data_IF_925778148925
#
_entry.id   IF_925778148925
#
_cell.length_a   1.000
_cell.length_b   1.000
_cell.length_c   1.000
_cell.angle_alpha   90.00
_cell.angle_beta   90.00
_cell.angle_gamma   90.00
#
_symmetry.space_group_name_H-M   'P 1'
#
loop_
_entity.id
_entity.type
_entity.pdbx_description
1 polymer ?
#
# COMPACT_ATOMS: atom_id res chain seq x y z
N UNK A 1 -24.41 -8.90 54.84
CA UNK A 1 -24.35 -6.93 54.30
C UNK A 1 -23.04 -6.62 54.97
N UNK A 2 -22.45 -6.06 53.60
CA UNK A 2 -20.71 -5.64 53.67
C UNK A 2 -21.24 -4.77 53.17
N UNK A 3 -20.38 -3.83 54.66
CA UNK A 3 -20.10 -2.13 54.75
C UNK A 3 -18.99 -1.61 54.02
N UNK A 4 -18.95 -1.09 52.54
CA UNK A 4 -17.92 -0.52 51.78
C UNK A 4 -17.80 0.34 52.45
N UNK A 5 -16.14 0.33 53.23
CA UNK A 5 -15.64 1.97 53.75
C UNK A 5 -14.82 2.39 52.84
N UNK A 6 -15.79 3.78 52.60
CA UNK A 6 -14.54 4.88 51.41
C UNK A 6 -13.31 4.84 52.23
N UNK A 7 -12.26 4.31 51.93
CA UNK A 7 -10.81 4.93 52.61
C UNK A 7 -10.73 5.57 51.55
N UNK A 8 -9.99 6.72 51.77
CA UNK A 8 -9.28 7.60 50.32
C UNK A 8 -7.30 7.26 50.63
N UNK A 9 -7.02 5.85 50.01
CA UNK A 9 -6.13 5.25 49.43
C UNK A 9 -6.10 5.60 48.02
N UNK A 10 -5.18 6.07 47.40
CA UNK A 10 -5.08 6.49 46.02
C UNK A 10 -4.56 4.86 45.57
N UNK A 11 -5.78 4.24 44.71
CA UNK A 11 -5.64 3.25 44.12
C UNK A 11 -6.18 3.21 42.85
N UNK A 12 -5.94 2.49 42.04
CA UNK A 12 -5.76 2.53 40.47
C UNK A 12 -5.63 3.58 39.55
N UNK A 13 -4.80 3.90 38.12
CA UNK A 13 -4.39 5.17 37.55
C UNK A 13 -3.60 5.99 38.36
N UNK A 14 -2.30 5.79 38.70
CA UNK A 14 -1.55 6.81 39.09
C UNK A 14 -1.32 7.89 38.04
N UNK A 15 -1.01 9.23 39.16
CA UNK A 15 -1.10 10.44 38.67
C UNK A 15 0.23 10.16 39.41
N UNK A 16 0.92 11.17 38.19
CA UNK A 16 2.62 11.40 38.46
C UNK A 16 3.05 11.63 39.76
N UNK A 17 3.95 11.54 40.23
CA UNK A 17 4.32 11.62 41.88
C UNK A 17 4.54 13.36 41.98
N UNK A 18 4.39 14.06 40.65
CA UNK A 18 4.30 15.48 40.70
C UNK A 18 2.73 16.28 40.29
N UNK A 19 2.66 16.32 41.50
CA UNK A 19 1.61 17.53 41.64
C UNK A 19 1.90 18.98 41.51
N UNK A 20 1.71 19.19 40.13
CA UNK A 20 1.72 20.36 39.04
C UNK A 20 0.46 21.29 40.01
N UNK A 21 0.77 22.34 40.81
CA UNK A 21 0.48 22.93 41.62
C UNK A 21 -1.52 23.99 40.53
N UNK A 22 -1.93 24.92 41.29
CA UNK A 22 -3.13 25.02 40.41
C UNK A 22 -3.06 25.84 38.88
N UNK A 23 -1.44 26.14 39.19
CA UNK A 23 -1.03 26.87 37.70
C UNK A 23 -0.07 26.25 36.65
N UNK A 24 0.23 25.15 37.06
CA UNK A 24 0.85 24.29 36.01
C UNK A 24 2.36 24.58 36.05
N UNK A 25 3.02 25.18 36.91
CA UNK A 25 4.18 25.23 36.66
C UNK A 25 4.65 25.66 38.38
N UNK A 26 5.59 25.13 38.53
CA UNK A 26 6.49 25.10 39.56
C UNK A 26 7.89 25.37 39.49
N UNK A 27 8.68 25.88 39.46
CA UNK A 27 10.04 26.62 39.02
C UNK A 27 10.84 26.48 40.44
N UNK A 28 12.01 26.01 40.20
CA UNK A 28 13.40 26.18 41.50
C UNK A 28 13.17 27.75 41.81
N UNK A 29 12.88 28.83 41.17
CA UNK A 29 12.88 30.34 41.66
C UNK A 29 11.69 30.55 42.43
N UNK A 30 10.78 30.02 41.84
CA UNK A 30 9.41 30.28 43.05
C UNK A 30 9.25 29.49 44.27
N UNK A 31 10.12 28.27 44.36
CA UNK A 31 10.49 28.01 45.71
C UNK A 31 11.53 28.34 46.66
N UNK A 32 12.57 28.91 46.05
CA UNK A 32 13.65 29.69 46.93
C UNK A 32 12.57 31.31 47.04
N UNK A 33 11.84 31.49 46.88
CA UNK A 33 10.95 32.82 47.07
C UNK A 33 10.33 32.45 48.37
N UNK A 34 9.44 31.29 48.02
CA UNK A 34 8.64 30.54 49.15
C UNK A 34 9.19 30.56 50.35
N UNK A 35 10.72 29.84 50.50
CA UNK A 35 11.54 29.72 51.76
C UNK A 35 12.48 30.37 52.06
N UNK A 36 11.94 31.85 52.21
CA UNK A 36 12.78 33.05 52.45
C UNK A 36 13.14 33.46 54.01
N UNK A 37 12.67 31.63 54.86
CA UNK A 37 13.50 32.48 56.58
C UNK A 37 13.73 30.56 56.64
N UNK A 38 14.88 30.60 56.17
CA UNK A 38 15.54 29.25 56.44
C UNK A 38 17.22 29.09 55.97
N UNK A 39 18.11 28.99 56.36
CA UNK A 39 19.30 28.27 55.68
C UNK A 39 19.55 27.43 55.07
N UNK A 40 18.65 26.56 54.64
CA UNK A 40 18.39 25.48 53.99
C UNK A 40 18.18 25.86 52.74
N UNK A 41 17.26 26.96 52.19
CA UNK A 41 16.59 27.04 50.92
C UNK A 41 17.84 27.02 50.25
N UNK A 42 19.01 27.14 49.98
CA UNK A 42 20.52 27.75 48.66
C UNK A 42 20.70 25.91 48.69
N UNK A 43 20.11 24.80 49.12
CA UNK A 43 20.98 23.22 48.90
C UNK A 43 20.08 22.53 48.28
N UNK A 44 19.03 23.07 47.92
CA UNK A 44 17.77 22.35 46.77
C UNK A 44 18.49 22.11 45.43
N UNK A 45 18.66 21.10 45.00
CA UNK A 45 18.96 20.46 43.45
C UNK A 45 17.93 19.98 43.19
N UNK A 46 17.67 19.89 41.66
CA UNK A 46 16.79 19.75 41.13
C UNK A 46 17.11 18.15 41.12
N UNK A 47 15.35 17.66 40.79
CA UNK A 47 14.83 15.81 41.65
C UNK A 47 15.29 15.86 42.76
N UNK A 48 15.27 16.93 43.77
CA UNK A 48 14.95 17.22 45.13
C UNK A 48 13.36 17.23 45.62
N UNK A 49 12.91 16.28 46.41
CA UNK A 49 11.39 16.10 46.89
C UNK A 49 10.94 16.98 48.11
N UNK A 50 10.19 17.72 47.67
CA UNK A 50 9.56 18.34 49.54
C UNK A 50 8.19 18.10 49.82
N UNK A 51 7.72 18.16 50.94
CA UNK A 51 6.52 17.52 51.16
C UNK A 51 6.12 18.65 51.88
N UNK A 52 5.38 19.21 51.25
CA UNK A 52 4.63 20.37 52.07
C UNK A 52 3.34 20.37 52.38
N UNK A 53 2.60 20.13 53.71
CA UNK A 53 1.14 20.60 54.21
C UNK A 53 0.83 18.42 52.90
N UNK A 54 1.33 17.73 53.75
CA UNK A 54 1.40 16.61 52.96
C UNK A 54 1.02 16.16 51.52
N UNK A 55 1.79 17.25 50.85
CA UNK A 55 2.04 17.43 49.07
C UNK A 55 2.65 17.15 48.92
N UNK A 56 3.67 15.97 48.20
CA UNK A 56 4.96 15.97 47.60
C UNK A 56 5.41 16.75 46.29
N UNK A 57 5.98 17.49 46.29
CA UNK A 57 6.05 18.58 45.44
C UNK A 57 8.06 18.22 44.41
N UNK A 58 8.14 17.68 43.49
CA UNK A 58 9.75 18.02 43.31
C UNK A 58 10.29 19.58 42.43
N UNK A 59 11.53 19.46 43.03
CA UNK A 59 12.26 20.67 42.38
C UNK A 59 12.66 20.60 41.14
N UNK A 60 12.08 21.20 40.18
CA UNK A 60 12.56 21.31 38.74
C UNK A 60 13.48 22.30 38.52
N UNK A 61 14.23 22.45 37.15
CA UNK A 61 15.51 23.58 37.46
C UNK A 61 14.39 24.58 36.29
N UNK A 62 14.07 26.20 37.03
CA UNK A 62 13.56 27.22 36.57
C UNK A 62 13.21 27.51 34.99
N UNK A 63 14.02 27.01 34.23
CA UNK A 63 14.17 27.24 32.67
C UNK A 63 13.55 26.15 32.24
N UNK A 64 12.79 24.55 32.81
CA UNK A 64 12.00 24.15 31.98
C UNK A 64 10.94 23.91 32.95
N UNK A 65 9.75 23.84 31.92
CA UNK A 65 8.25 23.82 32.34
C UNK A 65 7.60 22.38 32.81
N UNK A 66 7.55 22.35 33.80
CA UNK A 66 6.80 20.72 33.87
C UNK A 66 5.54 20.49 32.64
N UNK A 67 5.01 19.35 32.37
CA UNK A 67 4.43 19.06 31.20
C UNK A 67 4.40 17.46 30.98
N UNK A 68 3.07 17.57 30.87
CA UNK A 68 2.26 15.75 30.73
C UNK A 68 3.14 15.26 29.36
N UNK A 69 3.20 14.22 29.64
CA UNK A 69 3.84 13.48 28.37
C UNK A 69 3.12 13.54 27.38
N UNK A 70 2.23 13.59 27.19
CA UNK A 70 1.26 13.99 25.96
C UNK A 70 1.12 15.37 25.52
N UNK A 71 1.15 16.09 26.05
CA UNK A 71 1.78 17.38 25.66
C UNK A 71 3.31 17.38 25.10
N UNK A 72 3.91 17.34 25.47
CA UNK A 72 5.32 16.98 25.46
C UNK A 72 5.42 16.63 23.82
N UNK A 73 4.94 15.28 23.69
CA UNK A 73 5.15 14.47 22.79
C UNK A 73 4.11 14.89 21.50
N UNK A 74 3.19 15.73 21.47
CA UNK A 74 2.22 16.98 20.38
C UNK A 74 2.95 18.00 20.32
N UNK A 75 3.93 18.13 20.81
CA UNK A 75 4.91 19.21 20.57
C UNK A 75 6.10 18.97 19.56
N UNK A 76 6.50 17.57 19.76
CA UNK A 76 7.71 16.60 19.11
C UNK A 76 6.91 16.30 17.83
N UNK A 77 5.53 16.10 17.53
CA UNK A 77 5.25 15.48 16.80
C UNK A 77 5.05 16.87 15.77
N UNK A 78 4.22 17.97 16.25
CA UNK A 78 3.83 19.38 15.39
C UNK A 78 5.17 19.97 15.26
N UNK A 79 6.60 19.21 15.77
CA UNK A 79 7.75 20.06 14.95
C UNK A 79 8.40 19.55 13.25
N UNK A 80 8.12 20.99 12.71
CA UNK A 80 8.92 20.92 11.53
C UNK A 80 9.88 21.33 11.35
N UNK A 81 10.63 21.14 9.91
CA UNK A 81 12.04 21.10 9.69
C UNK A 81 12.04 22.76 9.48
N UNK A 82 13.09 23.34 10.36
CA UNK A 82 13.81 24.78 10.08
C UNK A 82 13.31 25.40 8.92
N UNK A 83 13.50 26.79 8.40
CA UNK A 83 12.78 27.25 7.30
C UNK A 83 13.91 27.19 5.93
N UNK A 84 15.31 26.63 6.59
CA UNK A 84 16.12 26.53 5.95
C UNK A 84 16.72 24.94 5.70
N UNK A 85 15.81 24.12 5.82
CA UNK A 85 15.81 22.62 5.55
C UNK A 85 17.12 21.56 6.57
N UNK A 86 17.27 22.44 7.54
CA UNK A 86 17.74 22.07 8.93
C UNK A 86 17.30 20.67 9.14
N UNK A 87 17.83 20.01 9.74
CA UNK A 87 17.44 18.22 10.64
C UNK A 87 17.18 18.60 11.61
N UNK A 88 15.97 18.24 12.50
CA UNK A 88 14.94 18.42 13.31
C UNK A 88 16.01 18.01 14.87
N UNK A 89 16.08 18.39 15.64
CA UNK A 89 17.14 18.17 17.19
C UNK A 89 16.37 17.62 17.85
N UNK A 90 16.08 17.21 18.86
CA UNK A 90 15.41 16.69 20.16
C UNK A 90 16.35 16.09 20.48
N UNK A 91 16.60 16.64 21.95
CA UNK A 91 17.51 16.53 23.10
C UNK A 91 16.73 16.37 24.49
N UNK A 92 17.34 14.96 25.01
CA UNK A 92 16.98 14.63 26.06
C UNK A 92 17.76 14.51 27.55
N UNK A 93 17.96 14.65 28.34
CA UNK A 93 18.48 14.76 29.54
C UNK A 93 18.22 14.44 30.48
N UNK A 94 18.74 13.73 31.94
CA UNK A 94 18.39 13.42 33.20
C UNK A 94 17.96 15.05 33.58
N UNK A 95 16.82 14.90 34.65
CA UNK A 95 16.22 15.83 35.66
C UNK A 95 17.52 16.98 35.92
N UNK A 96 18.64 16.33 36.32
CA UNK A 96 19.78 17.54 37.06
C UNK A 96 20.55 17.45 35.69
N UNK A 97 20.29 17.22 34.77
CA UNK A 97 20.77 17.94 33.20
C UNK A 97 22.47 16.89 32.38
N UNK A 98 22.31 15.78 33.57
CA UNK A 98 23.27 15.05 33.23
C UNK A 98 22.95 13.89 32.16
N UNK A 99 23.74 13.15 31.57
CA UNK A 99 23.32 12.26 30.21
C UNK A 99 22.88 12.25 29.17
N UNK A 100 22.89 14.15 28.58
CA UNK A 100 22.51 14.75 27.81
C UNK A 100 22.98 14.31 26.41
N UNK A 101 21.85 13.69 25.54
CA UNK A 101 21.87 12.95 24.39
C UNK A 101 20.83 13.78 23.26
N UNK A 102 21.25 14.32 22.37
CA UNK A 102 20.58 14.68 21.13
C UNK A 102 20.20 13.74 20.25
N UNK A 103 19.31 13.80 20.07
CA UNK A 103 18.47 12.68 18.74
C UNK A 103 18.24 13.59 17.82
N UNK A 104 18.62 13.41 16.09
CA UNK A 104 17.90 13.67 14.69
C UNK A 104 16.77 12.75 14.49
N UNK A 105 16.36 13.84 14.33
CA UNK A 105 14.39 12.84 13.93
C UNK A 105 14.82 13.15 12.00
N UNK A 106 14.48 11.64 11.87
CA UNK A 106 14.10 11.09 10.84
C UNK A 106 12.65 11.02 10.32
N UNK A 107 12.18 11.26 9.54
CA UNK A 107 10.61 11.09 8.80
C UNK A 107 10.60 9.97 8.42
N UNK A 108 11.26 8.77 8.21
CA UNK A 108 10.75 6.98 8.03
C UNK A 108 11.78 6.24 8.84
N UNK A 109 11.25 5.54 9.63
CA UNK A 109 12.15 3.91 10.43
C UNK A 109 12.88 3.52 9.55
N UNK A 110 13.03 3.73 8.18
CA UNK A 110 14.12 3.02 7.39
C UNK A 110 15.67 4.13 7.48
N UNK A 111 15.20 5.13 7.98
CA UNK A 111 16.41 5.80 8.28
C UNK A 111 16.57 6.11 9.63
N UNK A 112 16.49 4.74 10.68
CA UNK A 112 16.79 5.18 11.41
C UNK A 112 17.99 4.23 11.60
N UNK A 113 18.79 4.73 12.29
CA UNK A 113 20.25 4.61 13.43
C UNK A 113 20.50 4.61 14.90
N UNK A 114 20.11 3.68 15.60
CA UNK A 114 19.94 3.51 17.20
C UNK A 114 21.30 4.12 17.16
N UNK A 115 22.10 3.73 16.89
CA UNK A 115 23.75 3.60 17.26
C UNK A 115 24.18 5.41 16.73
N UNK A 116 23.79 5.82 15.90
CA UNK A 116 24.09 7.23 15.88
C UNK A 116 23.19 8.39 15.97
N UNK A 117 21.97 8.35 16.95
CA UNK A 117 21.24 8.82 17.52
C UNK A 117 20.06 9.55 16.24
N UNK A 118 19.95 8.83 15.29
CA UNK A 118 19.22 8.86 14.06
C UNK A 118 17.64 8.07 14.31
N UNK A 119 17.07 8.96 15.07
CA UNK A 119 15.72 7.62 15.62
C UNK A 119 14.13 8.78 14.78
N UNK A 120 13.29 8.04 14.90
CA UNK A 120 11.66 8.89 14.43
C UNK A 120 11.25 9.43 15.83
N UNK A 121 10.34 10.38 15.47
CA UNK A 121 9.36 11.40 16.76
C UNK A 121 9.02 10.60 17.24
N UNK A 122 7.97 9.07 17.08
CA UNK A 122 7.45 7.60 17.68
C UNK A 122 9.13 7.46 19.02
N UNK A 123 9.97 6.69 18.40
CA UNK A 123 10.89 6.05 18.64
C UNK A 123 11.77 7.35 19.88
N UNK A 124 11.84 8.46 19.44
CA UNK A 124 12.59 9.42 20.51
C UNK A 124 11.12 9.68 21.62
N UNK A 125 9.86 10.04 21.47
CA UNK A 125 9.06 10.15 22.89
C UNK A 125 9.24 8.42 23.51
N UNK A 126 9.19 7.77 22.47
CA UNK A 126 9.13 5.87 23.88
C UNK A 126 9.94 6.35 24.51
N UNK A 127 11.28 6.76 24.18
CA UNK A 127 12.50 6.75 25.11
C UNK A 127 12.24 7.89 26.51
N UNK A 128 11.03 8.54 26.53
CA UNK A 128 10.79 9.99 27.70
C UNK A 128 10.48 8.98 28.86
N UNK A 129 11.09 9.25 29.57
CA UNK A 129 10.35 8.50 31.22
C UNK A 129 9.63 10.08 32.18
N UNK A 130 9.21 9.69 33.05
CA UNK A 130 9.16 10.72 34.31
C UNK A 130 10.18 11.73 34.72
N UNK A 131 10.52 12.57 34.64
CA UNK A 131 11.77 13.42 35.23
C UNK A 131 12.97 13.70 34.40
N UNK A 132 12.60 13.28 32.91
CA UNK A 132 13.49 13.23 31.80
C UNK A 132 12.89 15.18 31.40
N UNK A 133 14.20 15.63 31.04
CA UNK A 133 13.99 17.15 30.17
C UNK A 133 13.84 16.86 29.07
N UNK A 134 13.38 17.60 28.29
CA UNK A 134 13.18 17.39 26.95
C UNK A 134 13.58 18.73 26.24
N UNK A 135 14.39 19.38 25.01
CA UNK A 135 14.85 20.53 24.62
C UNK A 135 14.55 20.51 23.53
N UNK A 136 14.31 21.19 22.08
CA UNK A 136 14.14 20.92 20.91
C UNK A 136 13.42 22.67 20.35
N UNK A 137 14.05 22.87 19.15
CA UNK A 137 13.79 24.17 18.24
C UNK A 137 12.82 24.07 18.03
N UNK A 138 11.60 24.81 18.15
CA UNK A 138 10.53 25.50 17.14
C UNK A 138 10.24 26.47 16.36
N UNK A 139 11.07 26.54 15.23
CA UNK A 139 11.41 27.82 14.71
C UNK A 139 12.50 28.42 15.21
N UNK A 140 12.67 29.42 15.48
CA UNK A 140 13.47 30.28 16.10
C UNK A 140 13.74 29.82 17.79
N UNK A 141 12.36 29.77 18.54
CA UNK A 141 11.77 29.42 19.71
C UNK A 141 13.01 28.31 19.79
N UNK A 142 13.08 27.91 21.50
CA UNK A 142 13.73 27.01 22.04
C UNK A 142 12.62 26.74 23.04
N UNK A 143 12.05 25.07 23.32
CA UNK A 143 11.13 24.93 23.74
C UNK A 143 11.90 24.27 25.19
N UNK A 144 11.55 23.95 26.13
CA UNK A 144 12.00 23.48 27.35
C UNK A 144 11.11 22.48 28.24
N UNK A 145 11.21 21.58 28.31
CA UNK A 145 9.94 20.60 28.81
C UNK A 145 10.84 19.97 30.29
N UNK A 146 9.90 19.28 30.96
CA UNK A 146 10.10 17.96 32.31
C UNK A 146 9.22 17.63 31.66
N UNK A 147 9.39 15.90 31.76
CA UNK A 147 8.11 15.27 31.78
C UNK A 147 7.59 14.70 33.41
N UNK A 148 6.22 15.35 33.16
CA UNK A 148 5.56 15.50 34.97
C UNK A 148 4.61 14.22 35.09
N UNK A 149 4.76 13.18 34.26
CA UNK A 149 4.00 11.92 33.90
C UNK A 149 3.97 11.16 33.13
N UNK A 150 4.54 9.79 33.49
CA UNK A 150 4.14 8.91 32.75
C UNK A 150 3.25 7.76 33.25
N UNK A 151 2.21 7.79 31.83
CA UNK A 151 1.16 6.55 32.40
C UNK A 151 1.57 5.64 33.25
N UNK A 152 0.78 4.99 34.05
CA UNK A 152 0.93 3.84 34.67
C UNK A 152 1.26 2.69 34.06
N UNK A 153 1.71 1.65 34.75
CA UNK A 153 1.25 0.57 34.82
C UNK A 153 0.01 -0.53 34.48
N UNK A 154 -1.49 0.27 34.28
CA UNK A 154 -2.53 -0.11 34.04
C UNK A 154 -2.80 -0.74 33.04
N UNK A 155 -2.99 -1.77 33.17
CA UNK A 155 -3.61 -2.32 31.66
C UNK A 155 -5.15 -1.66 30.64
N UNK A 156 -5.52 -1.06 31.75
CA UNK A 156 -6.85 -0.22 30.94
C UNK A 156 -7.11 0.81 30.68
N UNK A 157 -5.88 2.01 30.92
CA UNK A 157 -5.63 3.03 30.57
C UNK A 157 -4.10 3.49 29.88
N UNK A 158 -4.57 3.49 28.81
CA UNK A 158 -3.06 4.06 28.03
C UNK A 158 -3.20 5.49 27.59
N UNK A 159 -1.96 5.93 27.36
CA UNK A 159 -1.57 6.87 27.26
C UNK A 159 -2.00 6.97 25.70
N UNK A 160 -2.62 8.14 25.18
CA UNK A 160 -2.78 8.53 23.26
C UNK A 160 -1.12 7.89 22.59
N UNK A 161 -0.31 8.44 22.84
CA UNK A 161 0.91 7.87 22.95
C UNK A 161 1.11 6.44 22.54
N UNK A 162 1.48 5.39 23.85
CA UNK A 162 0.90 4.46 23.75
C UNK A 162 -0.31 3.44 22.74
N UNK A 163 -1.57 4.09 22.80
CA UNK A 163 -1.93 3.60 21.79
C UNK A 163 -1.48 3.79 20.31
N UNK A 164 -0.99 5.27 19.84
CA UNK A 164 -0.43 5.10 18.55
C UNK A 164 0.79 4.36 18.52
N UNK A 165 1.36 4.05 19.56
CA UNK A 165 2.79 3.14 19.14
C UNK A 165 2.07 1.00 18.96
N UNK A 166 0.76 1.22 19.70
CA UNK A 166 0.30 -0.35 19.19
C UNK A 166 -0.25 -0.59 18.16
N UNK A 167 -0.84 0.74 17.84
CA UNK A 167 -1.36 0.69 16.36
C UNK A 167 -0.42 1.02 15.37
N UNK A 168 1.08 1.60 15.34
CA UNK A 168 1.99 1.08 14.43
C UNK A 168 2.07 0.13 14.13
N UNK A 169 2.51 -0.83 15.63
CA UNK A 169 2.97 -2.09 15.23
C UNK A 169 2.19 -2.85 14.72
N UNK A 170 0.63 -2.87 15.21
CA UNK A 170 -0.34 -3.58 14.49
C UNK A 170 -0.60 -3.54 13.09
N UNK A 171 -0.52 -2.13 12.43
CA UNK A 171 -0.56 -1.81 11.23
C UNK A 171 0.84 -2.26 10.55
N UNK A 172 2.02 -2.18 11.07
CA UNK A 172 2.79 -2.66 10.58
C UNK A 172 2.87 -4.58 10.14
N UNK A 173 2.58 -4.82 11.44
CA UNK A 173 2.15 -6.39 11.25
C UNK A 173 1.58 -6.51 10.49
N UNK A 174 -0.07 -6.21 10.49
CA UNK A 174 -0.75 -6.41 9.11
C UNK A 174 -0.35 -5.90 7.78
N UNK A 175 0.61 -4.73 7.43
CA UNK A 175 0.93 -4.41 5.89
C UNK A 175 2.16 -5.02 5.79
N UNK A 176 2.60 -6.05 6.73
CA UNK A 176 3.74 -7.06 6.00
C UNK A 176 3.49 -8.22 6.02
N UNK A 177 1.86 -8.70 6.42
CA UNK A 177 1.41 -9.85 6.04
C UNK A 177 1.73 -10.33 4.08
N UNK A 178 2.24 -11.43 3.88
CA UNK A 178 2.75 -11.67 2.08
C UNK A 178 3.76 -11.02 1.60
N UNK A 179 4.68 -9.99 2.63
CA UNK A 179 5.70 -9.24 2.22
C UNK A 179 7.04 -10.60 1.97
N UNK A 180 8.04 -10.18 1.26
CA UNK A 180 9.45 -10.31 1.39
C UNK A 180 10.41 -9.54 1.91
N UNK A 181 10.21 -8.54 2.07
CA UNK A 181 10.22 -7.24 2.57
C UNK A 181 9.18 -6.62 3.91
N UNK A 182 9.20 -6.75 4.76
CA UNK A 182 8.11 -5.72 5.57
C UNK A 182 8.06 -4.46 5.27
N UNK A 183 6.78 -4.41 5.26
CA UNK A 183 5.91 -2.90 5.91
C UNK A 183 7.07 -2.39 6.31
N UNK A 184 7.67 -0.69 6.90
CA UNK A 184 7.47 0.09 7.85
C UNK A 184 6.26 1.16 8.05
N UNK A 185 5.87 1.36 9.51
CA UNK A 185 4.77 2.41 9.91
C UNK A 185 5.91 3.41 10.72
N UNK A 186 5.32 4.33 10.43
CA UNK A 186 6.56 5.31 10.85
C UNK A 186 4.98 6.06 11.54
N UNK A 187 4.99 6.80 13.32
CA UNK A 187 3.92 7.29 13.93
C UNK A 187 4.67 8.43 14.28
N UNK A 188 3.62 9.63 13.57
CA UNK A 188 4.49 11.14 14.02
C UNK A 188 3.74 11.75 15.03
N UNK A 189 3.55 10.76 15.85
CA UNK A 189 2.66 11.29 17.25
C UNK A 189 1.78 12.63 17.34
N UNK A 190 1.04 12.75 15.97
CA UNK A 190 0.11 13.65 15.70
C UNK A 190 -1.26 12.82 15.65
N UNK A 191 -1.16 11.66 15.64
CA UNK A 191 -2.36 10.39 15.04
C UNK A 191 -2.47 10.28 13.47
N UNK A 192 -0.90 10.76 12.76
CA UNK A 192 -0.75 10.03 11.44
C UNK A 192 0.06 9.39 11.13
N UNK A 193 0.11 8.32 10.53
CA UNK A 193 1.25 7.24 10.46
C UNK A 193 1.32 7.39 8.79
N UNK A 194 2.68 7.00 8.77
CA UNK A 194 3.29 7.00 7.42
C UNK A 194 3.22 5.60 7.10
N UNK A 195 2.89 5.07 6.20
CA UNK A 195 3.36 3.46 5.94
C UNK A 195 3.96 3.27 4.53
N UNK A 196 4.98 2.75 4.65
CA UNK A 196 5.68 2.38 3.38
C UNK A 196 5.52 0.96 3.16
N UNK A 197 4.58 0.81 1.91
CA UNK A 197 4.00 -0.53 1.52
C UNK A 197 5.49 -1.57 1.15
N UNK A 198 5.65 -2.86 2.18
CA UNK A 198 6.29 -4.11 2.11
C UNK A 198 6.34 -4.11 0.40
N UNK A 199 7.37 -5.02 0.50
CA UNK A 199 7.70 -5.32 -0.98
C UNK A 199 8.34 -7.13 -1.58
N UNK A 200 7.26 -7.70 -2.51
CA UNK A 200 7.29 -8.98 -2.87
C UNK A 200 7.67 -9.46 -4.10
N UNK A 201 8.69 -10.36 -4.80
CA UNK A 201 9.34 -10.60 -5.60
C UNK A 201 8.44 -11.68 -5.80
N UNK A 202 7.81 -11.46 -7.62
CA UNK A 202 7.12 -12.47 -8.19
C UNK A 202 7.83 -12.47 -10.08
N UNK A 203 7.24 -13.60 -10.46
CA UNK A 203 7.65 -13.56 -11.70
C UNK A 203 6.62 -12.70 -12.93
N UNK A 204 6.94 -12.40 -13.72
CA UNK A 204 6.95 -11.47 -14.01
C UNK A 204 5.24 -11.66 -14.99
N UNK A 205 4.39 -11.10 -15.37
CA UNK A 205 3.43 -11.46 -16.17
C UNK A 205 3.42 -12.24 -17.46
N UNK A 206 2.53 -13.20 -17.73
CA UNK A 206 3.02 -13.37 -19.42
C UNK A 206 1.65 -12.46 -20.30
N UNK A 207 2.75 -12.12 -20.94
CA UNK A 207 1.82 -11.56 -22.21
C UNK A 207 1.69 -11.62 -23.71
N UNK A 208 1.00 -11.91 -23.94
CA UNK A 208 1.44 -12.47 -26.02
C UNK A 208 -0.10 -12.00 -26.53
N UNK A 209 -0.05 -12.34 -27.80
CA UNK A 209 -1.07 -11.71 -28.77
C UNK A 209 -1.23 -12.75 -29.50
N UNK A 210 -3.00 -13.06 -29.69
CA UNK A 210 -3.33 -13.83 -30.71
C UNK A 210 -3.73 -13.17 -31.67
N UNK A 211 -2.93 -13.60 -32.88
CA UNK A 211 -3.82 -13.10 -34.13
C UNK A 211 -4.91 -14.23 -34.45
N UNK A 212 -5.86 -13.03 -35.33
CA UNK A 212 -7.23 -13.70 -35.40
C UNK A 212 -7.54 -12.84 -36.57
N UNK A 213 -6.71 -11.94 -37.66
CA UNK A 213 -7.10 -11.70 -38.76
C UNK A 213 -6.23 -11.77 -40.07
N UNK A 214 -6.26 -11.22 -41.11
CA UNK A 214 -5.71 -11.37 -42.30
C UNK A 214 -4.48 -10.70 -42.74
N UNK A 215 -4.42 -9.32 -41.84
CA UNK A 215 -3.43 -8.55 -41.81
C UNK A 215 -2.37 -7.86 -40.71
N UNK A 216 -1.13 -7.86 -40.95
CA UNK A 216 -0.49 -7.63 -39.77
C UNK A 216 -0.57 -6.61 -38.87
N UNK A 217 -1.39 -5.89 -39.16
CA UNK A 217 -2.16 -4.72 -38.17
C UNK A 217 -2.74 -5.17 -36.61
N UNK A 218 -2.89 -4.58 -35.80
CA UNK A 218 -2.46 -4.09 -34.17
C UNK A 218 -4.33 -4.64 -33.92
N UNK A 219 -5.35 -4.22 -34.94
CA UNK A 219 -6.73 -4.40 -34.35
C UNK A 219 -6.74 -6.26 -34.79
N UNK A 220 -5.72 -6.76 -35.37
CA UNK A 220 -6.06 -8.18 -35.52
C UNK A 220 -5.82 -9.03 -34.89
N UNK A 221 -5.03 -8.38 -33.36
CA UNK A 221 -4.24 -8.91 -32.87
C UNK A 221 -5.40 -9.01 -31.27
N UNK A 222 -5.60 -10.05 -30.83
CA UNK A 222 -6.29 -10.20 -28.95
C UNK A 222 -5.31 -9.85 -28.09
N UNK A 223 -4.59 -9.05 -27.56
CA UNK A 223 -3.40 -8.99 -26.26
C UNK A 223 -4.71 -9.73 -25.08
N UNK A 224 -3.44 -10.77 -24.45
CA UNK A 224 -3.92 -11.64 -23.70
C UNK A 224 -2.84 -11.18 -22.47
N UNK A 225 -3.17 -10.87 -21.10
CA UNK A 225 -2.42 -10.78 -20.05
C UNK A 225 -2.46 -11.21 -18.86
N UNK A 226 -1.63 -12.50 -18.39
CA UNK A 226 -2.05 -13.65 -17.63
C UNK A 226 -0.92 -13.07 -16.52
N UNK A 227 -1.60 -12.06 -15.28
CA UNK A 227 -0.26 -11.62 -13.90
C UNK A 227 -0.18 -13.20 -13.55
N UNK A 228 0.86 -13.22 -12.84
CA UNK A 228 1.20 -14.94 -11.62
C UNK A 228 0.49 -14.85 -10.73
N UNK A 229 -0.02 -15.97 -10.36
CA UNK A 229 -1.21 -16.00 -9.33
C UNK A 229 -0.42 -17.13 -8.09
N UNK A 230 1.00 -16.84 -7.94
CA UNK A 230 2.03 -17.27 -6.77
C UNK A 230 1.23 -16.62 -5.49
N UNK A 231 1.52 -17.43 -4.24
CA UNK A 231 1.01 -17.11 -3.14
C UNK A 231 1.99 -15.50 -3.03
N UNK A 232 2.92 -15.46 -3.38
CA UNK A 232 3.56 -14.15 -3.26
C UNK A 232 3.33 -13.14 -3.84
N UNK A 233 2.67 -13.07 -5.43
CA UNK A 233 2.18 -11.86 -5.80
C UNK A 233 0.49 -11.64 -5.30
N UNK A 234 0.08 -13.08 -4.91
CA UNK A 234 -1.21 -12.35 -4.29
C UNK A 234 -1.06 -12.02 -2.52
N UNK A 235 -0.08 -11.54 -1.97
CA UNK A 235 0.29 -11.23 -0.99
C UNK A 235 -0.37 -12.32 0.52
N UNK A 236 -0.19 -13.35 -0.32
CA UNK A 236 -1.16 -14.52 1.12
C UNK A 236 0.41 -15.42 1.04
N UNK A 237 1.17 -15.12 0.94
CA UNK A 237 2.74 -16.18 1.27
C UNK A 237 2.83 -15.60 2.70
N UNK A 238 2.97 -17.01 3.53
CA UNK A 238 3.50 -17.08 4.84
C UNK A 238 2.52 -16.56 5.97
N UNK A 239 1.03 -16.37 5.55
CA UNK A 239 -0.03 -16.40 6.21
C UNK A 239 0.41 -17.17 7.55
N UNK A 240 0.16 -16.91 8.51
CA UNK A 240 -0.02 -17.22 10.27
C UNK A 240 -1.65 -16.73 10.27
N UNK A 241 -1.74 -18.12 10.62
CA UNK A 241 -3.50 -18.60 11.31
C UNK A 241 -3.91 -19.29 12.65
N UNK A 242 -2.41 -18.89 13.41
CA UNK A 242 -1.68 -19.29 14.65
C UNK A 242 -1.60 -18.15 15.55
N UNK A 243 -2.24 -18.01 16.55
CA UNK A 243 -1.75 -16.70 17.58
C UNK A 243 -3.18 -16.64 18.85
N UNK A 244 -2.34 -16.18 20.30
CA UNK A 244 -3.45 -16.79 21.31
C UNK A 244 -4.35 -15.65 21.19
N UNK A 245 -4.33 -14.40 20.25
CA UNK A 245 -5.24 -13.77 20.43
C UNK A 245 -6.13 -13.58 19.34
N UNK A 246 -6.08 -14.10 18.26
CA UNK A 246 -6.81 -14.47 17.36
C UNK A 246 -7.32 -13.59 15.70
N UNK A 247 -5.97 -12.32 16.08
CA UNK A 247 -5.62 -11.22 14.84
C UNK A 247 -5.20 -11.79 13.73
N UNK A 248 -4.33 -12.61 13.70
CA UNK A 248 -3.54 -12.84 13.01
C UNK A 248 -4.66 -14.10 12.12
N UNK A 249 -5.39 -14.34 12.21
CA UNK A 249 -6.53 -14.72 11.68
C UNK A 249 -7.62 -14.24 10.76
N UNK A 250 -8.05 -13.09 11.49
CA UNK A 250 -8.58 -12.08 11.16
C UNK A 250 -7.78 -11.46 9.75
N UNK A 251 -6.56 -10.89 10.07
CA UNK A 251 -5.87 -10.78 8.85
C UNK A 251 -5.63 -11.30 7.28
N UNK A 252 -5.72 -12.94 8.03
CA UNK A 252 -5.47 -13.96 7.15
C UNK A 252 -6.78 -14.33 6.32
N UNK A 253 -7.92 -14.02 6.78
CA UNK A 253 -9.00 -13.84 5.96
C UNK A 253 -8.97 -12.71 5.00
N UNK A 254 -8.84 -11.13 5.46
CA UNK A 254 -8.81 -10.08 4.92
C UNK A 254 -7.71 -10.20 3.91
N UNK A 255 -6.44 -10.85 3.76
CA UNK A 255 -5.55 -11.35 2.73
C UNK A 255 -5.92 -12.21 1.99
N UNK A 256 -7.14 -13.09 2.15
CA UNK A 256 -7.10 -14.29 1.33
C UNK A 256 -8.23 -13.87 0.61
N UNK A 257 -9.55 -12.53 0.75
CA UNK A 257 -10.16 -11.86 0.36
C UNK A 257 -9.98 -11.39 -0.98
N UNK A 258 -8.98 -10.59 -0.32
CA UNK A 258 -7.79 -9.81 -1.57
C UNK A 258 -7.99 -10.41 -2.96
N UNK A 259 -6.62 -11.66 -2.42
CA UNK A 259 -6.45 -12.64 -3.19
C UNK A 259 -7.16 -13.03 -3.90
N UNK A 260 -8.32 -13.47 -3.35
CA UNK A 260 -9.54 -14.17 -4.21
C UNK A 260 -10.09 -12.93 -4.99
N UNK A 261 -10.53 -11.89 -4.78
CA UNK A 261 -10.59 -10.73 -6.06
C UNK A 261 -9.64 -10.30 -6.95
N UNK A 262 -8.77 -10.49 -6.99
CA UNK A 262 -7.79 -10.77 -7.59
C UNK A 262 -7.70 -11.66 -8.92
N UNK A 263 -7.68 -13.01 -8.29
CA UNK A 263 -7.76 -14.40 -9.08
C UNK A 263 -9.49 -13.84 -9.42
N UNK A 264 -9.88 -13.94 -9.25
CA UNK A 264 -11.64 -13.51 -10.08
C UNK A 264 -11.64 -12.25 -11.10
N UNK A 265 -10.75 -11.11 -10.83
CA UNK A 265 -10.79 -10.52 -12.14
C UNK A 265 -9.82 -10.61 -13.13
N UNK A 266 -8.66 -11.25 -12.68
CA UNK A 266 -7.96 -12.29 -13.60
C UNK A 266 -8.84 -13.19 -14.88
N UNK A 267 -9.65 -13.98 -13.73
CA UNK A 267 -10.86 -14.97 -14.62
C UNK A 267 -11.94 -14.46 -15.34
N UNK A 268 -12.05 -13.04 -14.96
CA UNK A 268 -13.34 -12.17 -15.57
C UNK A 268 -12.55 -11.42 -16.83
N UNK A 269 -11.31 -11.37 -16.78
CA UNK A 269 -10.27 -10.44 -18.39
C UNK A 269 -10.34 -11.88 -18.98
N UNK A 270 -10.24 -12.95 -18.65
CA UNK A 270 -9.58 -14.45 -19.71
C UNK A 270 -11.19 -14.55 -20.58
N UNK A 271 -12.32 -14.61 -19.56
CA UNK A 271 -13.57 -14.67 -19.79
C UNK A 271 -13.86 -13.64 -21.23
N UNK A 272 -13.77 -12.40 -20.61
CA UNK A 272 -13.57 -11.52 -21.70
C UNK A 272 -12.75 -11.28 -23.12
N UNK A 273 -11.58 -11.92 -23.15
CA UNK A 273 -10.97 -12.84 -24.43
C UNK A 273 -11.49 -14.03 -24.61
N UNK A 274 -12.10 -14.54 -24.26
CA UNK A 274 -12.60 -15.80 -24.68
C UNK A 274 -13.93 -15.54 -25.67
N UNK A 275 -15.02 -14.95 -25.30
CA UNK A 275 -15.77 -14.37 -25.47
C UNK A 275 -15.45 -13.39 -26.97
N UNK A 276 -14.64 -12.72 -26.82
CA UNK A 276 -14.20 -11.57 -28.24
C UNK A 276 -13.66 -12.80 -29.44
N UNK A 277 -12.72 -13.69 -28.56
CA UNK A 277 -12.00 -14.49 -29.49
C UNK A 277 -13.46 -15.46 -30.37
N UNK A 278 -14.48 -16.00 -29.84
CA UNK A 278 -15.71 -17.09 -30.26
C UNK A 278 -16.27 -15.94 -31.36
N UNK A 279 -16.83 -14.58 -30.36
CA UNK A 279 -17.39 -14.01 -31.85
C UNK A 279 -16.45 -13.43 -33.02
N UNK A 280 -15.03 -13.37 -32.67
CA UNK A 280 -14.32 -13.01 -33.79
C UNK A 280 -14.28 -14.11 -34.98
N UNK A 281 -13.80 -15.74 -33.94
CA UNK A 281 -14.54 -17.22 -34.79
C UNK A 281 -15.50 -16.99 -35.62
N UNK A 282 -16.79 -16.90 -34.84
CA UNK A 282 -17.63 -16.85 -35.58
C UNK A 282 -17.89 -15.71 -36.91
N UNK A 283 -17.49 -14.34 -36.87
CA UNK A 283 -17.43 -13.50 -38.30
C UNK A 283 -16.37 -14.06 -38.94
N UNK A 284 -15.35 -14.99 -38.62
CA UNK A 284 -14.07 -15.18 -39.43
C UNK A 284 -15.13 -15.98 -40.31
N UNK A 285 -15.35 -17.12 -39.77
CA UNK A 285 -16.37 -18.00 -40.54
C UNK A 285 -17.36 -17.81 -41.61
N UNK A 286 -18.47 -16.79 -41.05
CA UNK A 286 -18.86 -15.78 -42.32
C UNK A 286 -18.45 -14.90 -43.35
N UNK A 287 -17.37 -14.91 -42.82
CA UNK A 287 -16.74 -14.35 -43.96
C UNK A 287 -15.93 -15.15 -44.86
N UNK A 288 -15.48 -16.42 -44.28
CA UNK A 288 -15.14 -17.64 -45.26
C UNK A 288 -16.02 -17.97 -46.15
N UNK A 289 -17.47 -18.02 -45.54
CA UNK A 289 -18.40 -18.71 -46.09
C UNK A 289 -18.62 -17.72 -47.60
N UNK A 290 -18.99 -16.36 -47.41
CA UNK A 290 -19.10 -15.86 -47.85
C UNK A 290 -18.10 -14.80 -49.20
N UNK A 291 -16.83 -15.32 -48.89
CA UNK A 291 -15.73 -15.18 -49.89
C UNK A 291 -15.87 -16.45 -50.50
N UNK A 292 -15.97 -17.77 -49.94
CA UNK A 292 -15.94 -18.97 -50.54
C UNK A 292 -16.77 -19.23 -52.09
N UNK A 293 -18.36 -18.36 -51.09
CA UNK A 293 -19.63 -18.58 -52.11
C UNK A 293 -19.20 -17.28 -53.43
N UNK A 294 -18.57 -16.47 -52.92
CA UNK A 294 -17.99 -15.17 -54.25
C UNK A 294 -16.49 -15.71 -55.32
N UNK A 295 -16.02 -16.54 -54.80
CA UNK A 295 -15.11 -17.52 -55.54
C UNK A 295 -15.76 -18.56 -56.31
N UNK A 296 -16.73 -18.98 -55.55
CA UNK A 296 -17.31 -19.97 -56.76
C UNK A 296 -18.65 -19.59 -57.49
N UNK A 297 -18.63 -18.36 -57.81
CA UNK A 297 -19.17 -17.89 -58.72
C UNK A 297 -18.54 -17.29 -59.59
N UNK A 298 -17.38 -16.92 -59.22
CA UNK A 298 -16.26 -16.37 -60.80
C UNK A 298 -15.18 -17.43 -60.75
N UNK A 299 -15.07 -18.40 -60.26
CA UNK A 299 -14.27 -19.68 -61.08
C UNK A 299 -15.22 -21.28 -60.87
N UNK A 300 -16.50 -21.43 -60.53
CA UNK A 300 -17.23 -22.47 -61.13
C UNK A 300 -17.85 -21.68 -62.01
N UNK A 301 -18.37 -22.98 -63.35
CA UNK A 301 -19.20 -22.55 -64.22
C UNK A 301 -20.32 -23.12 -63.83
N UNK A 302 -21.49 -22.51 -64.35
CA UNK A 302 -23.04 -23.21 -64.16
C UNK A 302 -22.75 -24.75 -65.21
N UNK A 303 -22.80 -25.28 -65.03
CA UNK A 303 -22.57 -26.85 -66.00
C UNK A 303 -24.15 -27.02 -66.50
N UNK A 304 -25.51 -26.10 -66.73
CA UNK A 304 -26.27 -26.29 -67.70
C UNK A 304 -25.73 -25.61 -68.88
N UNK A 305 -24.96 -24.40 -68.77
CA UNK A 305 -25.00 -23.73 -69.95
C UNK A 305 -23.59 -23.83 -70.27
N UNK A 306 -22.56 -24.50 -69.70
CA UNK A 306 -21.58 -25.27 -70.28
C UNK A 306 -22.25 -26.50 -71.12
N UNK A 307 -22.77 -27.64 -70.57
CA UNK A 307 -23.32 -28.53 -71.12
C UNK A 307 -24.12 -28.12 -72.55
N UNK A 308 -24.91 -27.17 -72.89
CA UNK A 308 -25.69 -26.51 -73.93
C UNK A 308 -24.11 -26.09 -75.15
N UNK A 309 -23.55 -25.43 -74.13
CA UNK A 309 -22.22 -25.04 -75.58
C UNK A 309 -21.96 -26.30 -75.50
N UNK A 310 -21.62 -27.35 -75.00
CA UNK A 310 -21.04 -28.47 -75.30
C UNK A 310 -21.84 -29.51 -76.31
N UNK A 311 -22.92 -29.53 -75.80
CA UNK A 311 -24.10 -30.00 -77.01
C UNK A 311 -23.75 -29.38 -78.32
N UNK A 312 -24.42 -28.08 -78.40
CA UNK A 312 -23.88 -27.15 -79.54
C UNK A 312 -22.35 -27.22 -80.40
N UNK A 313 -21.59 -27.61 -79.65
CA UNK A 313 -20.29 -27.65 -80.13
C UNK A 313 -19.92 -29.07 -80.79
N UNK A 314 -20.66 -29.98 -80.02
CA UNK A 314 -20.60 -31.40 -80.51
C UNK A 314 -21.46 -31.29 -82.04
N UNK A 315 -22.37 -30.52 -82.13
CA UNK A 315 -23.65 -31.11 -83.12
C UNK A 315 -23.05 -30.06 -84.38
N UNK A 316 -22.35 -28.62 -84.00
CA UNK A 316 -21.53 -28.19 -84.59
C UNK A 316 -19.89 -29.44 -85.54
N UNK A 317 -19.12 -29.32 -84.66
CA UNK A 317 -18.34 -30.45 -85.52
C UNK A 317 -19.16 -31.83 -85.93
N UNK A 318 -19.95 -32.16 -86.03
CA UNK A 318 -21.05 -33.39 -86.75
C UNK A 318 -21.63 -32.47 -87.87
N UNK A 319 -22.05 -31.22 -87.71
CA UNK A 319 -22.44 -30.90 -88.79
C UNK A 319 -21.18 -30.44 -90.03
N UNK A 320 -20.02 -30.15 -89.45
CA UNK A 320 -19.55 -29.24 -90.35
C UNK A 320 -18.81 -30.64 -91.27
N UNK A 321 -18.26 -31.89 -89.98
CA UNK A 321 -18.04 -32.54 -90.71
C UNK A 321 -18.89 -33.41 -91.86
N UNK A 322 -20.42 -33.64 -91.55
CA UNK A 322 -21.35 -33.52 -92.95
C UNK A 322 -21.34 -32.72 -94.03
N UNK A 323 -20.97 -31.45 -93.70
CA UNK A 323 -20.86 -30.28 -94.86
C UNK A 323 -19.49 -30.46 -95.40
N UNK A 324 -18.63 -30.59 -94.77
CA UNK A 324 -17.13 -31.21 -95.46
C UNK A 324 -17.62 -32.57 -96.73
N UNK A 325 -17.93 -33.21 -95.86
CA UNK A 325 -18.01 -34.02 -96.69
C UNK A 325 -19.14 -34.18 -98.11
N UNK A 326 -20.39 -33.32 -97.83
CA UNK A 326 -21.25 -32.80 -99.33
C UNK A 326 -20.60 -31.74 -99.91
N UNK A 327 -19.89 -30.88 -99.68
CA UNK A 327 -19.09 -29.84 -100.04
C UNK A 327 -17.95 -30.71 -101.04
N UNK A 328 -17.19 -31.77 -100.53
CA UNK A 328 -16.15 -32.47 -100.97
C UNK A 328 -17.05 -33.21 -102.63
N UNK A 329 -18.37 -33.86 -101.98
CA UNK A 329 -19.05 -34.71 -103.24
C UNK A 329 -19.56 -33.59 -104.08
N UNK A 330 -19.83 -32.91 -104.46
CA UNK A 330 -20.49 -31.31 -104.71
C UNK A 330 -19.27 -30.96 -105.72
N UNK A 331 -17.56 -30.81 -105.21
CA UNK A 331 -16.88 -30.30 -106.05
C UNK A 331 -16.53 -31.29 -107.05
N UNK A 332 -16.61 -33.30 -106.62
CA UNK A 332 -16.33 -33.68 -107.68
C UNK A 332 -17.54 -34.02 -108.64
N UNK A 333 -18.88 -33.70 -108.40
CA UNK A 333 -20.16 -33.26 -109.03
C UNK A 333 -19.65 -32.43 -110.29
N UNK A 334 -18.95 -31.27 -109.74
CA UNK A 334 -18.61 -30.45 -110.94
C UNK A 334 -17.49 -30.72 -111.88
N UNK A 335 -16.92 -31.98 -111.69
CA UNK A 335 -15.15 -32.21 -112.22
C UNK A 335 -16.00 -33.10 -113.26
N UNK A 336 -17.56 -33.59 -113.15
CA UNK A 336 -18.15 -34.72 -113.67
C UNK A 336 -19.07 -34.03 -115.25
N UNK A 337 -19.09 -32.64 -114.96
CA UNK A 337 -19.79 -31.98 -115.94
C UNK A 337 -18.46 -31.18 -116.65
N UNK A 338 -17.35 -31.02 -116.26
CA UNK A 338 -16.72 -30.48 -117.45
C UNK A 338 -15.63 -31.26 -118.09
N UNK A 339 -15.70 -32.38 -117.82
CA UNK A 339 -15.12 -33.80 -118.85
C UNK A 339 -16.43 -34.26 -119.81
#
# INVERSE_FOLDING_TARGET
>A
MTTFEITKNLGEGEVSTWKLGSDGKITMNQFKQRATNSSSANNIAAGDTIITNGEVTTAVVGDYIPTKLADVSKAIGALSADTNGGTIKVTISDIDGNNKVTYTVVENSDMEQPSENYLTRGSIVGLLKEGQRVEFKNGADTVKYTVAGVDSEDENNISTQHAYALMAEELQKASSVGTDTEAKVTNNNDGTFLIKQGTVSYASSLTFNLHVGADADMTNKINVEINTMNAAFLGIKGLNVADETGISATYAIDGISDALARVSAQRSLLGAVQNRLEHSIANLDNVVENSTAAESRIRDTDMADAMVTYSKNNILAQAGQSMLAQANQSTQGVMSILQ
#
